data_IF_095951299061
#
_entry.id   IF_095951299061
#
_cell.length_a   1.000
_cell.length_b   1.000
_cell.length_c   1.000
_cell.angle_alpha   90.00
_cell.angle_beta   90.00
_cell.angle_gamma   90.00
#
_symmetry.space_group_name_H-M   'P 1'
#
loop_
_entity.id
_entity.type
_entity.pdbx_description
1 polymer ?
#
# COMPACT_ATOMS: atom_id res chain seq x y z
N UNK A 1 -6.26 -14.68 -7.14
CA UNK A 1 -7.14 -15.89 -6.67
C UNK A 1 -6.50 -17.12 -5.57
N UNK A 2 -4.77 -16.68 -5.52
CA UNK A 2 -4.28 -17.41 -4.21
C UNK A 2 -4.33 -16.72 -3.41
N UNK A 3 -4.34 -15.45 -2.80
CA UNK A 3 -4.64 -14.59 -1.48
C UNK A 3 -5.95 -14.98 -1.01
N UNK A 4 -7.01 -14.82 -1.77
CA UNK A 4 -8.44 -15.21 -1.33
C UNK A 4 -8.94 -16.31 -0.86
N UNK A 5 -7.98 -17.13 -1.06
CA UNK A 5 -7.99 -18.62 -0.59
C UNK A 5 -7.09 -18.97 0.87
N UNK A 6 -6.20 -18.02 0.93
CA UNK A 6 -5.39 -17.52 2.23
C UNK A 6 -6.19 -16.96 3.24
N UNK A 7 -6.83 -15.64 3.13
CA UNK A 7 -7.25 -15.02 4.14
C UNK A 7 -8.56 -15.19 4.39
N UNK A 8 -9.68 -15.47 3.50
CA UNK A 8 -10.96 -15.82 4.59
C UNK A 8 -10.97 -16.86 5.20
N UNK A 9 -9.70 -17.94 6.00
CA UNK A 9 -9.89 -18.47 6.99
C UNK A 9 -10.02 -18.23 8.20
N UNK A 10 -10.17 -16.95 8.36
CA UNK A 10 -10.01 -15.85 9.81
C UNK A 10 -11.44 -15.49 10.19
N UNK A 11 -12.57 -15.60 9.44
CA UNK A 11 -13.94 -14.54 8.98
C UNK A 11 -15.05 -15.27 9.27
N UNK A 12 -15.19 -16.30 9.17
CA UNK A 12 -16.67 -17.00 8.53
C UNK A 12 -16.82 -18.78 8.97
N UNK A 13 -15.98 -19.11 10.03
CA UNK A 13 -16.17 -20.70 10.53
C UNK A 13 -16.13 -20.75 12.15
N UNK A 14 -17.29 -20.26 13.07
CA UNK A 14 -18.25 -20.65 14.07
C UNK A 14 -19.45 -21.36 13.42
N UNK A 15 -19.86 -22.82 13.40
CA UNK A 15 -20.46 -23.91 13.30
C UNK A 15 -21.25 -23.49 12.11
N UNK A 16 -20.92 -24.77 11.24
CA UNK A 16 -21.90 -25.09 11.04
C UNK A 16 -21.85 -27.16 9.92
N UNK A 17 -22.67 -28.05 10.43
CA UNK A 17 -22.32 -29.30 9.78
C UNK A 17 -21.96 -29.46 8.21
N UNK A 18 -21.06 -30.92 7.91
CA UNK A 18 -21.17 -31.24 6.43
C UNK A 18 -21.94 -30.49 5.41
N UNK A 19 -20.98 -30.02 4.68
CA UNK A 19 -21.11 -29.74 2.94
C UNK A 19 -20.13 -29.99 2.36
N UNK A 20 -19.80 -30.60 1.07
CA UNK A 20 -18.99 -31.22 0.39
C UNK A 20 -17.79 -30.23 0.01
N UNK A 21 -16.36 -30.88 -0.19
CA UNK A 21 -15.49 -30.50 0.76
C UNK A 21 -15.22 -29.22 -0.75
N UNK A 22 -15.13 -28.31 -0.80
CA UNK A 22 -14.77 -27.66 -1.27
C UNK A 22 -13.52 -27.44 -2.46
N UNK A 23 -13.36 -27.45 -3.82
CA UNK A 23 -12.47 -28.35 -4.83
C UNK A 23 -11.50 -27.46 -5.07
N UNK A 24 -11.38 -26.26 -4.00
CA UNK A 24 -10.43 -25.41 -4.24
C UNK A 24 -9.39 -25.58 -3.38
N UNK A 25 -7.34 -25.95 -4.14
CA UNK A 25 -6.40 -26.05 -3.90
C UNK A 25 -6.00 -25.29 -2.45
N UNK A 26 -6.27 -26.22 -1.51
CA UNK A 26 -6.00 -25.67 -0.32
C UNK A 26 -3.94 -25.30 -0.49
N UNK A 27 -3.50 -23.98 -0.43
CA UNK A 27 -2.31 -23.86 -0.18
C UNK A 27 -1.94 -23.33 1.27
N UNK A 28 -0.60 -23.98 2.10
CA UNK A 28 -0.36 -23.65 3.52
C UNK A 28 0.21 -22.17 3.10
N UNK A 29 -0.04 -21.30 4.39
CA UNK A 29 -0.14 -19.95 4.19
C UNK A 29 2.06 -20.32 4.20
N UNK A 30 2.74 -20.86 4.92
CA UNK A 30 4.06 -21.16 4.57
C UNK A 30 4.40 -20.72 3.30
N UNK A 31 4.08 -21.85 1.94
CA UNK A 31 4.27 -21.88 0.25
C UNK A 31 4.22 -20.07 0.16
N UNK A 32 3.15 -19.30 0.66
CA UNK A 32 2.99 -18.02 -0.25
C UNK A 32 4.42 -17.07 0.79
N UNK A 33 4.56 -17.47 2.21
CA UNK A 33 5.59 -16.80 2.89
C UNK A 33 7.04 -17.08 2.37
N UNK A 34 7.37 -18.65 1.70
CA UNK A 34 8.48 -18.52 1.46
C UNK A 34 8.37 -17.63 -0.25
N UNK A 35 7.59 -17.26 -0.76
CA UNK A 35 8.12 -16.59 -1.56
C UNK A 35 8.21 -15.09 -2.12
N UNK A 36 7.89 -14.93 -0.46
CA UNK A 36 8.29 -13.35 -0.18
C UNK A 36 9.72 -12.54 -0.30
N UNK A 37 10.00 -11.93 -0.97
CA UNK A 37 11.45 -11.02 -1.01
C UNK A 37 11.57 -9.87 -1.43
N UNK A 38 12.66 -8.96 -0.93
CA UNK A 38 12.70 -7.86 -1.21
C UNK A 38 12.88 -7.52 -2.78
N UNK A 39 11.94 -6.89 -3.61
CA UNK A 39 12.78 -6.95 -4.94
C UNK A 39 13.61 -5.89 -4.93
N UNK A 40 14.60 -5.28 -5.02
CA UNK A 40 15.32 -3.95 -4.67
C UNK A 40 15.14 -2.97 -5.88
N UNK A 41 14.72 -3.59 -7.23
CA UNK A 41 14.48 -3.15 -8.62
C UNK A 41 13.52 -2.33 -8.48
N UNK A 42 12.31 -2.60 -7.06
CA UNK A 42 11.01 -1.55 -7.43
C UNK A 42 10.95 -0.75 -5.90
N UNK A 43 12.57 -0.26 -5.19
CA UNK A 43 12.69 0.62 -4.25
C UNK A 43 12.68 1.89 -4.95
N UNK A 44 11.52 2.56 -3.80
CA UNK A 44 11.44 4.17 -3.68
C UNK A 44 12.22 4.99 -3.18
N UNK A 45 13.20 6.21 -3.17
CA UNK A 45 13.91 6.75 -2.48
C UNK A 45 13.04 8.08 -2.39
N UNK A 46 12.68 8.25 -1.20
CA UNK A 46 12.13 9.42 -0.64
C UNK A 46 13.30 10.61 -0.45
N UNK A 47 13.25 12.00 -0.66
CA UNK A 47 14.11 12.78 -0.62
C UNK A 47 13.53 14.19 0.08
N UNK A 48 14.61 14.84 0.36
CA UNK A 48 14.30 16.23 1.33
C UNK A 48 14.04 16.86 -0.06
N UNK A 49 14.25 18.67 0.57
CA UNK A 49 14.14 19.82 -0.13
C UNK A 49 15.87 19.80 -0.84
N UNK A 50 16.32 19.53 -0.26
CA UNK A 50 17.52 19.52 -0.80
C UNK A 50 18.23 18.36 -2.03
N UNK A 51 17.24 17.29 -1.58
CA UNK A 51 17.71 16.25 -2.76
C UNK A 51 18.59 14.79 -2.04
N UNK A 52 18.76 15.00 -0.48
CA UNK A 52 19.07 14.45 0.69
C UNK A 52 18.19 13.42 0.62
N UNK A 53 18.79 12.30 1.05
CA UNK A 53 17.32 11.19 1.24
C UNK A 53 16.98 11.19 2.58
N UNK A 54 15.67 11.23 2.93
CA UNK A 54 15.11 11.37 3.81
C UNK A 54 13.95 10.54 4.23
N UNK A 55 13.55 9.70 5.75
CA UNK A 55 12.89 8.49 5.70
C UNK A 55 11.64 9.08 5.60
N UNK A 56 10.45 8.05 5.06
CA UNK A 56 8.96 8.18 4.42
C UNK A 56 8.95 8.00 6.04
N UNK A 57 7.71 8.66 6.86
CA UNK A 57 7.24 8.23 8.16
C UNK A 57 5.48 7.72 7.62
N UNK A 58 4.91 8.56 6.59
CA UNK A 58 3.20 8.13 6.61
C UNK A 58 3.04 8.01 5.11
N UNK A 59 2.53 6.51 4.64
CA UNK A 59 1.76 6.16 3.50
C UNK A 59 0.89 5.43 3.27
N UNK A 60 0.03 6.07 2.54
CA UNK A 60 -1.64 5.75 2.37
C UNK A 60 -1.57 5.70 1.17
N UNK A 61 -2.20 4.07 0.89
CA UNK A 61 -3.06 4.35 -0.43
C UNK A 61 -4.58 4.77 -0.21
N UNK A 62 -5.02 5.35 -1.34
CA UNK A 62 -6.67 6.25 -2.18
C UNK A 62 -7.22 5.17 -1.79
N UNK A 63 -8.33 5.30 -0.98
CA UNK A 63 -9.65 4.81 -0.68
C UNK A 63 -10.72 4.52 -1.80
N UNK A 64 -10.42 6.23 -2.93
CA UNK A 64 -11.48 6.36 -4.04
C UNK A 64 -11.29 5.13 -4.78
N UNK A 65 -12.43 4.92 -5.90
CA UNK A 65 -12.45 3.70 -6.49
C UNK A 65 -11.82 3.66 -7.50
N UNK A 66 -11.50 4.97 -8.05
CA UNK A 66 -10.93 5.05 -9.38
C UNK A 66 -9.22 5.64 -9.62
N UNK A 67 -8.52 5.73 -7.95
CA UNK A 67 -7.18 6.01 -7.87
C UNK A 67 -6.79 4.93 -6.73
N UNK A 68 -7.40 3.69 -6.63
CA UNK A 68 -6.66 2.64 -5.73
C UNK A 68 -5.28 2.34 -6.00
N UNK A 69 -4.25 3.08 -7.17
CA UNK A 69 -2.67 3.33 -7.31
C UNK A 69 -2.77 4.29 -7.18
N UNK A 70 -3.11 5.12 -6.80
CA UNK A 70 -2.60 6.58 -5.94
C UNK A 70 -2.08 6.33 -4.56
N UNK A 71 -0.62 6.77 -4.10
CA UNK A 71 0.18 6.69 -3.02
C UNK A 71 0.31 7.71 -2.12
N UNK A 72 0.22 8.50 -1.12
CA UNK A 72 0.07 9.44 -0.76
C UNK A 72 1.63 8.96 0.45
N UNK A 73 2.76 10.35 0.45
CA UNK A 73 3.82 9.43 1.08
C UNK A 73 4.21 11.46 1.65
N UNK A 74 4.50 10.62 3.13
CA UNK A 74 5.17 12.25 3.93
C UNK A 74 6.69 11.48 4.56
N UNK A 75 7.36 12.61 4.99
CA UNK A 75 8.36 12.09 5.53
C UNK A 75 8.90 13.47 6.41
N UNK A 76 10.11 13.10 6.22
CA UNK A 76 10.97 13.25 8.30
C UNK A 76 10.77 15.04 8.08
N UNK A 77 10.98 15.67 6.54
CA UNK A 77 11.20 17.34 6.71
C UNK A 77 10.08 18.14 6.31
N UNK A 78 8.64 17.16 6.13
CA UNK A 78 7.47 17.57 6.17
C UNK A 78 6.78 17.55 4.74
N UNK A 79 7.44 17.05 3.85
CA UNK A 79 7.53 17.29 2.71
C UNK A 79 6.19 16.18 2.21
N UNK A 80 5.00 16.38 1.55
CA UNK A 80 3.81 15.05 1.11
C UNK A 80 3.97 15.25 -0.30
N UNK A 81 3.86 13.88 -1.05
CA UNK A 81 3.75 13.67 -2.21
C UNK A 81 3.12 12.50 -2.72
N UNK A 82 2.44 12.90 -3.78
CA UNK A 82 1.40 12.10 -4.50
C UNK A 82 2.03 11.68 -5.47
N UNK A 83 2.10 10.35 -5.58
CA UNK A 83 2.82 9.07 -6.82
C UNK A 83 1.65 8.09 -7.61
N UNK A 84 1.10 8.03 -8.68
CA UNK A 84 0.78 7.36 -9.60
C UNK A 84 1.97 5.65 -9.73
N UNK A 85 1.46 4.58 -9.16
CA UNK A 85 1.82 3.74 -8.65
C UNK A 85 2.11 2.61 -9.92
N UNK A 86 1.31 2.84 -11.02
CA UNK A 86 0.76 2.02 -12.18
C UNK A 86 2.40 2.69 -13.51
N UNK A 87 2.67 4.27 -13.16
CA UNK A 87 3.11 5.30 -14.18
C UNK A 87 4.70 4.83 -13.63
N UNK A 88 5.33 4.04 -13.97
CA UNK A 88 7.27 3.75 -13.95
C UNK A 88 7.80 4.67 -13.63
N UNK A 89 7.59 5.29 -15.12
CA UNK A 89 8.51 6.65 -15.84
C UNK A 89 8.35 7.69 -14.96
N UNK A 90 7.24 8.35 -14.97
CA UNK A 90 6.89 9.12 -14.56
C UNK A 90 5.79 9.34 -13.29
N UNK A 91 6.32 8.64 -11.92
CA UNK A 91 5.25 8.12 -11.11
C UNK A 91 4.45 9.61 -10.40
N UNK A 92 5.37 10.68 -10.02
CA UNK A 92 5.07 12.11 -9.55
C UNK A 92 3.72 12.63 -10.02
N UNK A 93 3.01 12.67 -9.03
CA UNK A 93 1.35 13.35 -9.50
C UNK A 93 1.66 15.09 -8.63
N UNK A 94 1.81 14.80 -7.63
CA UNK A 94 1.91 16.46 -6.86
C UNK A 94 3.26 16.07 -5.92
N UNK A 95 3.43 17.20 -5.58
CA UNK A 95 4.39 17.62 -3.89
C UNK A 95 4.16 19.10 -3.44
N UNK A 96 4.21 19.17 -2.35
CA UNK A 96 4.54 20.09 -1.94
C UNK A 96 4.78 20.38 -0.19
N UNK A 97 5.46 21.11 0.68
CA UNK A 97 5.61 21.25 2.20
C UNK A 97 4.67 21.70 3.07
N UNK A 98 3.87 20.62 3.32
CA UNK A 98 2.72 20.67 4.13
C UNK A 98 2.94 20.77 6.00
N UNK A 99 4.43 21.22 6.48
CA UNK A 99 4.55 21.37 7.21
C UNK A 99 5.81 21.91 7.29
N UNK A 100 6.44 22.60 8.75
CA UNK A 100 8.23 22.92 8.76
C UNK A 100 8.85 22.26 9.33
N UNK A 101 8.15 20.97 9.61
CA UNK A 101 8.98 19.77 10.53
C UNK A 101 8.57 18.58 9.87
N UNK A 102 8.67 17.25 10.64
CA UNK A 102 8.47 16.14 9.60
C UNK A 102 6.77 15.74 10.26
N UNK A 103 6.10 14.86 9.03
CA UNK A 103 4.84 14.57 9.22
C UNK A 103 4.78 13.08 9.77
N UNK A 104 4.16 12.73 10.09
CA UNK A 104 4.93 11.34 11.08
C UNK A 104 3.30 10.57 10.20
N UNK A 105 2.07 10.71 9.73
CA UNK A 105 1.45 10.14 9.73
C UNK A 105 0.09 10.91 8.63
N UNK A 106 -0.47 10.02 7.27
CA UNK A 106 -1.42 10.62 6.45
C UNK A 106 -2.57 9.88 6.07
N UNK A 107 -3.45 9.84 5.91
CA UNK A 107 -4.62 9.55 5.66
C UNK A 107 -5.31 9.88 4.15
N UNK A 108 -6.59 10.05 3.35
CA UNK A 108 -7.07 10.17 2.28
C UNK A 108 -8.59 9.82 3.21
N UNK A 109 -9.37 11.22 2.94
CA UNK A 109 -10.82 11.96 2.69
C UNK A 109 -11.31 10.52 2.07
N UNK A 110 -12.04 9.91 3.39
CA UNK A 110 -12.88 8.50 2.04
C UNK A 110 -13.41 8.83 1.13
N UNK A 111 -13.76 8.51 -0.49
CA UNK A 111 -15.14 8.90 -1.00
C UNK A 111 -14.79 9.93 -2.05
N UNK A 112 -13.81 11.18 -1.36
CA UNK A 112 -13.39 12.08 -2.42
C UNK A 112 -12.43 11.83 -2.97
N UNK A 113 -12.88 12.52 -4.43
CA UNK A 113 -11.70 12.10 -6.04
C UNK A 113 -10.85 13.47 -5.92
N UNK A 114 -9.76 13.57 -4.89
CA UNK A 114 -8.75 14.70 -4.70
C UNK A 114 -8.11 14.77 -6.13
N UNK A 115 -8.17 15.63 -7.47
CA UNK A 115 -7.47 16.31 -8.02
C UNK A 115 -7.48 17.81 -7.89
#
# INVERSE_FOLDING_TARGET
MLFRSIVDRGVGRRRQNALPADPRPRYPLSSLLQGYQCARHDEHISYGNLGDSVPPFGLAFSSAGNLQNVLAAANEEGIVRIYNTENRENPLLKEWLAHENAVFDIAWVPGEPQV
#
